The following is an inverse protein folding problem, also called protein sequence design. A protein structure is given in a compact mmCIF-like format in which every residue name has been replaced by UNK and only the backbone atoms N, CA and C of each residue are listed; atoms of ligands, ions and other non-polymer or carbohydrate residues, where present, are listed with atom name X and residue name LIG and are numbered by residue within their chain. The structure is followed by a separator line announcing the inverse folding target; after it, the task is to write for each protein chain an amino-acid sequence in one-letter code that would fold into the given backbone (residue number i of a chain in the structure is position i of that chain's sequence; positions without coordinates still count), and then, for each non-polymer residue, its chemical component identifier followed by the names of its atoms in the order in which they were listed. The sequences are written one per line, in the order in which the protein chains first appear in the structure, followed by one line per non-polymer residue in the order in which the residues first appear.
data_IF_471912539477
#
_entry.id   IF_471912539477
#
_cell.length_a   1.000
_cell.length_b   1.000
_cell.length_c   1.000
_cell.angle_alpha   90.00
_cell.angle_beta   90.00
_cell.angle_gamma   90.00
#
_symmetry.space_group_name_H-M   'P 1'
#
loop_
_entity.id
_entity.type
_entity.pdbx_description
1 polymer ?
#
# COMPACT_ATOMS: atom_id res chain seq x y z
N UNK A 1 -13.65 -7.55 14.07
CA UNK A 1 -13.38 -6.21 13.05
C UNK A 1 -11.38 -6.61 12.83
N UNK A 2 -10.71 -7.15 13.85
CA UNK A 2 -9.58 -8.02 13.34
C UNK A 2 -9.56 -8.77 12.36
N UNK A 3 -10.61 -9.70 11.77
CA UNK A 3 -10.97 -10.24 10.50
C UNK A 3 -11.59 -9.38 9.05
N UNK A 4 -12.02 -8.05 9.61
CA UNK A 4 -12.30 -7.62 8.17
C UNK A 4 -11.01 -6.50 7.60
N UNK A 5 -10.24 -6.34 7.53
CA UNK A 5 -9.17 -5.33 7.26
C UNK A 5 -7.87 -6.36 7.35
N UNK A 6 -7.86 -7.05 6.45
CA UNK A 6 -6.32 -7.43 5.99
C UNK A 6 -5.35 -6.33 5.52
N UNK A 7 -4.21 -6.37 6.69
CA UNK A 7 -2.96 -5.43 6.88
C UNK A 7 -2.49 -5.31 8.23
N UNK A 8 -3.71 -5.11 9.13
CA UNK A 8 -4.02 -3.96 9.77
C UNK A 8 -4.24 -4.74 11.55
N UNK A 9 -2.30 -4.53 12.05
CA UNK A 9 -3.26 -4.67 13.59
C UNK A 9 -3.35 -3.66 14.66
N UNK A 10 -4.33 -3.86 14.80
CA UNK A 10 -4.87 -2.92 15.81
C UNK A 10 -4.28 -2.88 17.45
N UNK A 11 -2.98 -3.96 17.36
CA UNK A 11 -2.48 -4.31 18.54
C UNK A 11 -1.49 -2.91 19.05
N UNK A 12 -0.68 -2.23 18.65
CA UNK A 12 0.01 -1.41 18.88
C UNK A 12 -1.01 0.50 18.54
N UNK A 13 -1.77 -0.02 17.83
CA UNK A 13 -2.39 1.46 17.70
C UNK A 13 -3.39 1.97 19.12
N UNK A 14 -3.65 3.28 18.85
CA UNK A 14 -4.27 4.39 19.74
C UNK A 14 -5.73 4.11 19.81
N UNK A 15 -6.77 4.06 20.94
CA UNK A 15 -7.98 3.94 20.49
C UNK A 15 -8.15 4.66 19.77
N UNK A 16 -8.02 6.23 19.29
CA UNK A 16 -9.24 6.84 18.74
C UNK A 16 -8.25 6.65 17.41
N UNK A 17 -7.01 5.74 17.24
CA UNK A 17 -6.60 5.67 15.87
C UNK A 17 -7.33 4.72 15.39
N UNK A 18 -7.92 3.78 15.74
CA UNK A 18 -8.47 2.70 15.84
C UNK A 18 -10.22 3.05 14.97
N UNK A 19 -10.96 4.00 16.25
CA UNK A 19 -12.21 4.45 16.10
C UNK A 19 -12.36 5.31 14.77
N UNK A 20 -11.47 6.09 14.58
CA UNK A 20 -11.10 6.86 12.92
C UNK A 20 -11.15 5.88 12.02
N UNK A 21 -10.56 5.22 11.85
CA UNK A 21 -10.35 3.61 10.61
C UNK A 21 -12.03 3.18 11.01
N UNK A 22 -12.39 2.65 11.68
CA UNK A 22 -13.58 2.43 11.88
C UNK A 22 -14.92 3.20 11.12
N UNK A 23 -14.37 4.65 11.56
CA UNK A 23 -15.82 5.46 10.76
C UNK A 23 -14.96 5.84 9.91
N UNK A 24 -14.18 5.81 9.18
CA UNK A 24 -13.31 5.80 7.98
C UNK A 24 -14.27 4.86 6.73
N UNK A 25 -13.90 3.81 7.28
CA UNK A 25 -14.57 2.12 6.92
C UNK A 25 -16.37 2.86 6.98
N UNK A 26 -17.12 2.96 7.89
CA UNK A 26 -18.38 3.44 7.66
C UNK A 26 -18.76 4.22 6.88
N UNK A 27 -17.74 5.45 6.43
CA UNK A 27 -18.23 6.84 5.82
C UNK A 27 -17.89 6.22 4.08
N UNK A 28 -16.77 5.43 4.01
CA UNK A 28 -16.88 4.62 2.37
C UNK A 28 -17.52 4.18 2.16
N UNK A 29 -18.03 3.24 3.38
CA UNK A 29 -19.61 1.93 2.78
C UNK A 29 -20.40 3.27 2.30
N UNK A 30 -21.77 3.81 3.37
CA UNK A 30 -22.23 4.62 3.00
C UNK A 30 -22.35 5.77 2.48
N UNK A 31 -21.09 6.35 1.57
CA UNK A 31 -21.46 7.56 0.89
C UNK A 31 -22.07 7.14 -0.57
N UNK A 32 -22.85 8.16 -0.72
CA UNK A 32 -23.64 8.05 -2.01
C UNK A 32 -22.83 7.85 -3.16
N UNK A 33 -21.21 7.85 -2.59
CA UNK A 33 -20.46 8.45 -4.26
C UNK A 33 -20.40 6.52 -4.78
N UNK A 34 -20.42 5.99 -6.19
CA UNK A 34 -20.25 5.12 -6.95
C UNK A 34 -18.53 4.94 -6.70
N UNK A 35 -18.45 3.54 -7.02
CA UNK A 35 -17.38 3.06 -6.53
C UNK A 35 -16.07 3.74 -7.49
N UNK A 36 -16.48 4.09 -8.60
CA UNK A 36 -15.40 4.85 -9.32
C UNK A 36 -15.12 5.82 -8.70
N UNK A 37 -16.07 6.82 -8.47
CA UNK A 37 -15.76 8.08 -7.86
C UNK A 37 -15.11 7.92 -6.47
N UNK A 38 -15.08 7.29 -5.44
CA UNK A 38 -14.58 6.69 -4.41
C UNK A 38 -13.16 6.72 -4.49
N UNK A 39 -12.90 6.02 -5.86
CA UNK A 39 -11.58 5.13 -6.43
C UNK A 39 -10.78 7.09 -7.20
N UNK A 40 -11.55 7.75 -7.31
CA UNK A 40 -11.20 9.20 -8.10
C UNK A 40 -10.42 10.20 -7.27
N UNK A 41 -11.43 10.16 -5.58
CA UNK A 41 -11.07 10.80 -4.88
C UNK A 41 -10.00 10.07 -3.95
N UNK A 42 -9.28 9.35 -4.24
CA UNK A 42 -8.43 8.68 -2.89
C UNK A 42 -7.86 9.45 -1.84
N UNK A 43 -7.62 10.16 -2.32
CA UNK A 43 -6.80 11.37 -1.00
C UNK A 43 -8.40 11.80 -0.28
N UNK A 44 -9.46 11.86 -0.11
CA UNK A 44 -10.53 11.83 0.57
C UNK A 44 -10.45 10.65 1.89
N UNK A 45 -10.25 9.02 0.91
CA UNK A 45 -10.51 7.88 1.54
C UNK A 45 -9.16 7.67 2.48
N UNK A 46 -8.06 8.19 1.60
CA UNK A 46 -6.45 7.27 2.38
C UNK A 46 -6.07 7.75 3.57
N UNK A 47 -5.88 6.56 4.86
CA UNK A 47 -5.61 7.46 5.88
C UNK A 47 -4.26 7.85 5.97
N UNK A 48 -3.72 8.96 6.39
CA UNK A 48 -2.72 9.58 6.87
C UNK A 48 -1.43 8.95 6.30
N UNK A 49 -0.92 7.56 7.15
CA UNK A 49 -0.32 6.62 7.12
C UNK A 49 -0.31 6.36 5.76
N UNK A 50 -0.90 5.95 4.99
CA UNK A 50 -1.04 5.08 3.63
C UNK A 50 -0.37 6.57 2.87
N UNK A 51 -1.26 7.59 3.09
CA UNK A 51 0.09 9.20 2.45
C UNK A 51 1.30 8.96 2.69
N UNK A 52 1.40 8.82 4.09
CA UNK A 52 2.88 9.13 3.93
C UNK A 52 4.12 7.79 2.94
N UNK A 53 3.39 6.84 3.27
CA UNK A 53 3.95 5.82 2.43
C UNK A 53 3.79 6.09 0.92
N UNK A 54 2.97 6.65 0.53
CA UNK A 54 3.07 7.06 -1.10
C UNK A 54 4.01 8.20 -1.19
N UNK A 55 3.83 9.55 -0.80
CA UNK A 55 5.17 10.22 -0.59
C UNK A 55 6.63 9.87 -0.35
N UNK A 56 6.65 8.75 0.35
CA UNK A 56 8.19 8.40 0.66
C UNK A 56 8.47 7.65 -0.41
N UNK A 57 7.44 7.13 -1.32
CA UNK A 57 7.78 6.19 -2.80
C UNK A 57 7.96 6.91 -3.77
N UNK A 58 7.49 8.27 -3.58
CA UNK A 58 7.51 9.70 -4.95
C UNK A 58 8.63 10.43 -4.34
N UNK A 59 9.09 10.18 -3.08
CA UNK A 59 10.96 10.90 -2.94
C UNK A 59 11.70 9.85 -3.73
N UNK A 60 11.57 8.33 -3.42
CA UNK A 60 12.37 7.49 -3.65
C UNK A 60 12.61 7.47 -5.04
N UNK A 61 11.27 7.66 -5.85
CA UNK A 61 11.32 7.34 -6.66
C UNK A 61 11.89 8.79 -7.42
N UNK A 62 12.08 10.11 -7.20
CA UNK A 62 12.83 11.37 -7.82
C UNK A 62 14.28 10.68 -7.45
N UNK A 63 14.39 10.07 -6.63
CA UNK A 63 15.97 10.29 -6.62
C UNK A 63 16.46 8.79 -7.27
N UNK A 64 15.52 8.11 -8.13
CA UNK A 64 15.93 7.01 -9.64
C UNK A 64 15.85 7.61 -10.73
N UNK A 65 15.22 9.25 -10.99
CA UNK A 65 14.90 9.08 -12.38
C UNK A 65 15.52 9.28 -13.41
N UNK A 66 16.93 9.57 -13.06
CA UNK A 66 18.07 9.56 -14.43
C UNK A 66 19.06 8.21 -13.84
N UNK A 67 18.93 7.43 -13.16
CA UNK A 67 19.35 5.99 -13.01
C UNK A 67 18.54 5.13 -14.32
N UNK A 68 19.08 4.57 -15.42
CA UNK A 68 18.75 3.64 -15.79
C UNK A 68 18.36 1.82 -15.02
N UNK A 69 17.33 1.39 -15.41
CA UNK A 69 17.19 0.11 -14.69
C UNK A 69 15.52 -0.13 -14.38
N UNK A 70 15.61 -1.06 -13.87
CA UNK A 70 13.93 -1.65 -13.10
C UNK A 70 14.00 -1.56 -12.06
N UNK A 71 12.72 -1.54 -11.34
CA UNK A 71 12.41 -1.03 -9.73
C UNK A 71 12.00 -2.90 -9.88
N UNK A 72 11.84 -3.18 -8.62
CA UNK A 72 11.43 -4.63 -8.00
C UNK A 72 11.04 -4.16 -6.67
N UNK A 73 9.53 -4.60 -6.76
CA UNK A 73 9.15 -4.61 -5.14
C UNK A 73 8.73 -6.56 -4.81
N UNK A 74 9.62 -6.63 -3.63
CA UNK A 74 9.21 -8.00 -2.94
C UNK A 74 8.40 -7.78 -1.90
N UNK A 75 7.26 -8.39 -1.73
CA UNK A 75 6.46 -8.51 -1.40
C UNK A 75 5.17 -7.53 -1.41
N UNK A 76 4.29 -8.07 -2.56
CA UNK A 76 3.26 -7.19 -3.51
C UNK A 76 1.89 -7.18 -2.52
N UNK A 77 1.90 -7.66 -1.66
CA UNK A 77 0.41 -7.36 -0.83
C UNK A 77 -0.60 -7.30 -1.73
N UNK A 78 -1.16 -6.29 -1.29
CA UNK A 78 -2.49 -5.43 -2.00
C UNK A 78 -2.33 -4.49 -3.25
N UNK A 79 -0.71 -4.63 -3.60
CA UNK A 79 -0.58 -3.63 -4.50
C UNK A 79 -0.10 -2.50 -4.56
N UNK A 80 0.02 -2.13 -2.94
CA UNK A 80 0.02 -0.40 -2.67
C UNK A 80 1.19 -0.28 -3.23
N UNK A 81 2.19 -0.43 -2.97
CA UNK A 81 3.72 -0.31 -3.22
C UNK A 81 3.92 -0.42 -5.14
N UNK A 82 3.60 -1.19 -5.67
CA UNK A 82 3.63 -1.92 -7.20
C UNK A 82 3.20 -1.21 -7.69
N UNK A 83 1.66 -0.32 -7.48
CA UNK A 83 1.33 0.40 -8.27
C UNK A 83 1.56 1.84 -8.06
N UNK A 84 1.94 1.99 -6.64
CA UNK A 84 2.59 3.61 -6.75
C UNK A 84 4.10 3.77 -7.48
N UNK A 85 4.59 2.83 -8.05
CA UNK A 85 5.88 2.70 -8.64
C UNK A 85 5.49 2.92 -10.38
N UNK A 86 4.37 2.16 -10.49
CA UNK A 86 4.03 1.62 -11.66
C UNK A 86 3.16 3.67 -12.30
N UNK A 87 2.57 4.17 -11.02
CA UNK A 87 1.89 5.46 -11.39
C UNK A 87 3.22 6.52 -12.02
N UNK A 88 4.04 6.49 -10.86
CA UNK A 88 4.92 7.56 -10.73
C UNK A 88 5.80 7.09 -11.83
N UNK A 89 6.21 5.95 -12.45
CA UNK A 89 6.96 6.09 -14.37
C UNK A 89 6.31 6.63 -14.92
N UNK A 90 4.57 6.23 -15.04
CA UNK A 90 3.88 6.67 -15.87
C UNK A 90 4.02 8.09 -15.79
N UNK A 91 3.80 9.24 -14.78
CA UNK A 91 3.92 10.49 -14.44
C UNK A 91 5.05 10.85 -15.26
N UNK A 92 6.30 10.70 -14.15
CA UNK A 92 7.61 11.52 -14.49
C UNK A 92 8.39 11.02 -15.46
N UNK A 93 8.06 9.53 -16.35
CA UNK A 93 8.76 9.14 -17.72
C UNK A 93 8.08 8.55 -18.50
N UNK A 94 7.27 9.07 -19.02
CA UNK A 94 5.78 9.21 -20.19
C UNK A 94 6.37 8.61 -21.26
N UNK A 95 7.92 8.96 -21.83
CA UNK A 95 8.60 8.43 -22.99
C UNK A 95 9.34 7.17 -22.53
N UNK A 96 9.64 6.70 -21.29
CA UNK A 96 10.54 6.16 -20.81
C UNK A 96 9.76 4.41 -21.61
N UNK A 97 9.77 3.52 -22.26
CA UNK A 97 8.83 2.51 -21.98
C UNK A 97 10.35 0.77 -21.50
N UNK A 98 11.03 1.68 -20.95
CA UNK A 98 12.49 0.60 -20.84
C UNK A 98 12.16 0.54 -19.19
N UNK A 99 11.49 1.07 -18.27
CA UNK A 99 11.45 1.38 -16.73
C UNK A 99 10.51 0.62 -17.08
N UNK A 100 10.66 -1.24 -16.28
CA UNK A 100 10.04 -1.96 -15.60
C UNK A 100 9.59 -2.12 -14.28
N UNK A 101 8.38 -2.63 -13.85
CA UNK A 101 8.07 -2.54 -12.42
C UNK A 101 7.82 -4.09 -12.06
N UNK A 102 8.65 -4.66 -11.18
CA UNK A 102 8.49 -6.27 -11.11
C UNK A 102 7.96 -6.41 -10.01
N UNK A 103 6.68 -7.34 -9.66
CA UNK A 103 6.25 -7.40 -8.00
C UNK A 103 6.40 -8.67 -8.00
N UNK A 104 7.00 -9.09 -6.80
CA UNK A 104 6.88 -10.42 -6.41
C UNK A 104 6.73 -10.96 -5.51
N UNK A 105 5.88 -11.58 -5.06
CA UNK A 105 5.26 -12.53 -4.10
C UNK A 105 4.77 -13.92 -4.22
N UNK A 106 4.16 -14.29 -2.81
CA UNK A 106 3.30 -15.64 -3.20
C UNK A 106 1.97 -15.46 -3.67
N UNK A 107 1.61 -14.46 -3.33
CA UNK A 107 0.20 -14.06 -3.47
C UNK A 107 -0.74 -15.02 -2.38
N UNK A 108 -0.10 -15.76 -1.85
CA UNK A 108 -1.05 -16.87 -0.84
C UNK A 108 -0.05 -16.68 1.00
N UNK A 109 0.75 -15.53 0.95
CA UNK A 109 0.65 -15.08 2.26
C UNK A 109 2.02 -15.87 2.50
N UNK A 110 2.62 -15.72 4.14
CA UNK A 110 4.01 -16.55 4.19
C UNK A 110 4.01 -17.96 4.02
N UNK A 111 4.65 -18.50 3.27
CA UNK A 111 4.67 -20.68 3.15
C UNK A 111 5.06 -20.72 4.57
N UNK A 112 6.19 -20.43 5.09
CA UNK A 112 6.79 -20.67 6.08
C UNK A 112 7.72 -19.76 6.89
N UNK A 113 7.81 -19.43 8.37
CA UNK A 113 8.23 -18.57 8.60
C UNK A 113 9.32 -19.27 9.72
N UNK A 114 10.91 -18.51 9.12
CA UNK A 114 11.78 -18.93 10.13
C UNK A 114 11.89 -18.66 11.42
N UNK A 115 12.91 -19.49 12.45
CA UNK A 115 12.51 -19.25 13.83
C UNK A 115 13.11 -17.89 14.45
N UNK A 116 13.99 -16.99 13.44
CA UNK A 116 13.97 -15.80 13.96
C UNK A 116 12.97 -14.95 13.60
N UNK A 117 12.23 -14.99 13.00
CA UNK A 117 11.09 -14.37 12.84
C UNK A 117 9.70 -14.85 13.38
N UNK A 118 9.59 -15.97 14.35
CA UNK A 118 8.64 -16.23 15.29
C UNK A 118 8.07 -15.40 16.27
N UNK A 119 9.01 -14.06 16.72
CA UNK A 119 8.82 -13.15 17.57
C UNK A 119 7.49 -12.02 17.00
N UNK A 120 8.05 -12.40 15.96
CA UNK A 120 7.07 -11.29 15.42
C UNK A 120 5.70 -11.55 14.85
N UNK A 121 4.67 -10.42 15.34
CA UNK A 121 3.28 -11.15 15.59
C UNK A 121 2.39 -10.27 14.82
N UNK A 122 2.87 -10.61 13.47
CA UNK A 122 2.26 -10.05 12.41
C UNK A 122 0.86 -10.63 11.90
N UNK A 123 -0.21 -10.99 11.79
CA UNK A 123 -1.38 -11.19 11.20
C UNK A 123 -1.35 -11.70 10.01
N UNK A 124 -0.16 -11.82 9.42
CA UNK A 124 0.09 -12.34 7.72
C UNK A 124 1.01 -13.19 8.25
N UNK A 125 1.65 -13.96 9.23
CA UNK A 125 2.31 -15.11 10.10
C UNK A 125 1.19 -16.19 9.76
#
# INVERSE_FOLDING_TARGET
MDEQIRGLSLKHRSKTDVEFLEELEKYFQNSKDSNLEKARTFAKFAPREHMTKFLARYEIFKKILEIPGSIVDCGVFAGQSLFTFAKLSSIFEPHNYQRKVYGFDTFSGFSKISKKDEKSKSEFL
#
